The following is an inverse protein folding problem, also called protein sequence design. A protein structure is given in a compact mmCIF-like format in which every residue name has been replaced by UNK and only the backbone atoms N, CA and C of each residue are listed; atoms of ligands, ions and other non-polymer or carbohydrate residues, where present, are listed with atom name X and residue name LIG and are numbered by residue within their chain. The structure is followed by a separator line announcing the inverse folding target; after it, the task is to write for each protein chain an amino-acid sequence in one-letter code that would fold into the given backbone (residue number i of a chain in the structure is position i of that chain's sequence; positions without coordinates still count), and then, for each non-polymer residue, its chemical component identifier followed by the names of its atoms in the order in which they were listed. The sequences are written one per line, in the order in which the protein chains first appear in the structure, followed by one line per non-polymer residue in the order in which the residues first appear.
data_IF_045075699429
#
_entry.id   IF_045075699429
#
_cell.length_a   1.000
_cell.length_b   1.000
_cell.length_c   1.000
_cell.angle_alpha   90.00
_cell.angle_beta   90.00
_cell.angle_gamma   90.00
#
_symmetry.space_group_name_H-M   'P 1'
#
loop_
_entity.id
_entity.type
_entity.pdbx_description
1 polymer ?
#
# COMPACT_ATOMS: atom_id res chain seq x y z
N UNK A 1 -12.97 9.80 3.33
CA UNK A 1 -13.52 8.79 3.88
C UNK A 1 -13.50 8.86 5.21
N UNK A 2 -13.83 7.97 5.63
CA UNK A 2 -14.56 7.74 7.81
C UNK A 2 -12.85 7.10 8.24
N UNK A 3 -12.45 6.49 7.75
CA UNK A 3 -10.91 5.94 7.86
C UNK A 3 -9.46 6.33 8.15
N UNK A 4 -9.69 7.53 7.04
CA UNK A 4 -8.30 8.00 6.99
C UNK A 4 -7.18 7.84 6.60
N UNK A 5 -7.47 6.19 6.09
CA UNK A 5 -6.56 5.23 5.70
C UNK A 5 -5.56 5.33 4.68
N UNK A 6 -4.51 5.27 3.99
CA UNK A 6 -3.92 5.75 2.50
C UNK A 6 -4.00 4.32 2.16
N UNK A 7 -4.86 4.14 0.45
CA UNK A 7 -4.94 3.21 -0.21
C UNK A 7 -3.82 3.30 -1.66
N UNK A 8 -3.66 2.07 -1.80
CA UNK A 8 -2.28 1.70 -3.20
C UNK A 8 -2.57 0.41 -3.69
N UNK A 9 -2.78 0.73 -5.17
CA UNK A 9 -2.98 -0.59 -5.77
C UNK A 9 -1.59 -0.65 -6.51
N UNK A 10 -0.71 -2.01 -6.18
CA UNK A 10 0.48 -2.42 -6.68
C UNK A 10 0.76 -3.73 -7.28
N UNK A 11 1.69 -4.38 -7.71
CA UNK A 11 2.10 -5.39 -8.02
C UNK A 11 1.42 -5.73 -9.64
N UNK A 12 2.17 -6.37 -10.22
CA UNK A 12 1.48 -6.77 -11.22
C UNK A 12 0.38 -6.23 -12.36
N UNK A 13 0.37 -5.45 -13.17
CA UNK A 13 -0.44 -5.28 -13.83
C UNK A 13 -1.19 -3.85 -13.20
N UNK A 14 -0.36 -2.99 -12.38
CA UNK A 14 -1.25 -2.09 -11.43
C UNK A 14 -0.90 -0.84 -11.99
N UNK A 15 0.05 -1.09 -12.83
CA UNK A 15 0.87 0.66 -13.50
C UNK A 15 1.77 0.92 -12.90
N UNK A 16 1.60 0.99 -11.43
CA UNK A 16 2.43 1.66 -10.41
C UNK A 16 4.03 0.85 -10.64
N UNK A 17 4.82 1.67 -10.79
CA UNK A 17 6.49 1.74 -11.05
C UNK A 17 6.93 1.86 -9.71
N UNK A 18 7.86 1.63 -9.33
CA UNK A 18 8.83 1.51 -8.26
C UNK A 18 10.39 1.40 -8.31
N UNK A 19 10.99 1.40 -7.01
CA UNK A 19 12.19 1.26 -7.03
C UNK A 19 13.04 2.06 -8.42
N UNK A 20 14.46 2.23 -8.06
CA UNK A 20 15.31 3.08 -8.87
C UNK A 20 15.34 2.37 -10.65
N UNK A 21 14.66 1.54 -10.59
CA UNK A 21 14.87 0.77 -12.20
C UNK A 21 13.53 1.28 -13.10
N UNK A 22 12.35 1.26 -11.75
CA UNK A 22 10.86 2.07 -12.77
C UNK A 22 10.49 0.71 -13.27
N UNK A 23 9.85 -0.36 -12.20
CA UNK A 23 9.28 -1.79 -12.41
C UNK A 23 8.16 -1.64 -11.68
N UNK A 24 7.48 -2.45 -11.93
CA UNK A 24 6.17 -3.05 -11.04
C UNK A 24 6.57 -4.16 -10.50
N UNK A 25 5.89 -4.00 -9.02
CA UNK A 25 6.36 -5.52 -8.28
C UNK A 25 6.30 -6.32 -9.10
N UNK A 26 7.44 -7.78 -8.97
CA UNK A 26 6.26 -9.33 -9.10
C UNK A 26 5.57 -10.02 -8.51
N UNK A 27 4.95 -9.36 -7.35
CA UNK A 27 4.19 -9.61 -6.39
C UNK A 27 2.65 -9.54 -7.59
N UNK A 28 1.73 -10.58 -7.49
CA UNK A 28 0.35 -10.52 -7.80
C UNK A 28 -0.12 -9.33 -7.61
N UNK A 29 -1.20 -8.69 -8.16
CA UNK A 29 -2.05 -7.37 -8.11
C UNK A 29 -2.43 -7.30 -6.55
N UNK A 30 -2.32 -6.22 -6.52
CA UNK A 30 -2.86 -6.12 -4.69
C UNK A 30 -3.28 -4.76 -4.15
N UNK A 31 -3.90 -4.71 -2.88
CA UNK A 31 -4.32 -3.24 -2.09
C UNK A 31 -3.55 -3.54 -1.52
N UNK A 32 -2.89 -2.42 -0.92
CA UNK A 32 -1.99 -1.79 0.35
C UNK A 32 -3.01 -0.69 1.01
N UNK A 33 -3.48 -1.52 2.43
CA UNK A 33 -3.98 -0.56 3.43
C UNK A 33 -2.83 0.09 4.09
N UNK A 34 -3.09 1.52 4.86
CA UNK A 34 -2.10 2.17 6.00
C UNK A 34 -2.82 2.64 6.54
N UNK A 35 -2.82 2.64 7.70
CA UNK A 35 -3.30 3.61 8.93
C UNK A 35 -2.96 3.78 10.22
N UNK A 36 -2.81 4.91 11.04
CA UNK A 36 -1.95 5.36 11.99
C UNK A 36 -3.04 4.48 13.35
N UNK A 37 -4.36 4.82 12.99
CA UNK A 37 -5.33 4.51 14.14
C UNK A 37 -6.14 3.29 13.58
N UNK A 38 -6.13 2.58 14.39
CA UNK A 38 -6.68 1.06 14.44
C UNK A 38 -8.55 0.80 13.80
N UNK A 39 -8.89 1.86 13.89
CA UNK A 39 -10.40 2.09 14.19
C UNK A 39 -10.81 2.21 12.42
N UNK A 40 -9.57 3.37 11.88
CA UNK A 40 -9.42 3.79 10.44
C UNK A 40 -9.37 2.78 9.91
N UNK A 41 -7.90 2.00 10.32
CA UNK A 41 -7.46 0.67 9.78
C UNK A 41 -9.00 -0.53 9.39
N UNK A 42 -9.70 -0.75 10.99
CA UNK A 42 -10.94 -1.80 10.82
C UNK A 42 -12.13 -1.18 9.60
N UNK A 43 -12.27 0.04 9.98
CA UNK A 43 -13.17 0.51 9.05
C UNK A 43 -13.03 0.20 7.30
N UNK A 44 -11.51 0.61 7.49
CA UNK A 44 -10.54 0.34 5.97
C UNK A 44 -11.04 -0.61 5.12
N UNK A 45 -10.56 -2.00 5.98
CA UNK A 45 -10.52 -3.09 6.24
C UNK A 45 -11.75 -3.71 5.89
N UNK A 46 -13.03 -3.52 6.15
CA UNK A 46 -14.76 -3.98 6.10
C UNK A 46 -14.84 -3.24 4.50
N UNK A 47 -14.35 -1.72 4.47
CA UNK A 47 -15.07 -1.14 2.93
C UNK A 47 -14.37 -1.72 2.04
N UNK A 48 -13.15 -2.35 1.97
CA UNK A 48 -12.29 -2.97 0.95
C UNK A 48 -12.91 -4.51 0.35
N UNK A 49 -13.12 -4.62 1.67
CA UNK A 49 -13.75 -6.50 1.42
C UNK A 49 -15.08 -6.50 0.90
N UNK A 50 -16.07 -5.23 1.34
CA UNK A 50 -17.20 -5.02 0.76
C UNK A 50 -16.97 -4.45 -0.82
N UNK A 51 -16.22 -4.02 -1.33
CA UNK A 51 -15.50 -3.18 -2.61
C UNK A 51 -15.43 -4.61 -3.44
N UNK A 52 -14.11 -5.44 -2.62
CA UNK A 52 -13.91 -6.49 -3.31
C UNK A 52 -15.02 -7.84 -3.59
N UNK A 53 -15.53 -8.10 -2.84
CA UNK A 53 -16.52 -8.99 -2.91
C UNK A 53 -17.54 -8.68 -4.05
N UNK A 54 -17.93 -6.96 -4.49
CA UNK A 54 -18.81 -7.16 -5.37
C UNK A 54 -17.95 -7.26 -6.70
N UNK A 55 -17.06 -6.50 -6.90
CA UNK A 55 -15.60 -7.22 -7.26
C UNK A 55 -15.90 -8.34 -7.97
N UNK A 56 -15.40 -9.42 -7.60
CA UNK A 56 -15.84 -10.87 -7.47
C UNK A 56 -16.98 -11.51 -7.90
N UNK A 57 -17.83 -10.99 -7.86
CA UNK A 57 -19.48 -10.91 -8.18
C UNK A 57 -19.80 -11.08 -9.35
N UNK A 58 -18.73 -9.26 -9.83
CA UNK A 58 -19.30 -9.06 -11.06
C UNK A 58 -18.23 -10.15 -12.00
N UNK A 59 -17.30 -9.89 -11.68
CA UNK A 59 -16.60 -10.78 -12.79
C UNK A 59 -17.00 -12.46 -12.46
N UNK A 60 -17.57 -12.87 -11.34
CA UNK A 60 -18.11 -14.23 -11.98
C UNK A 60 -19.56 -14.12 -12.52
N UNK A 61 -20.50 -13.52 -12.57
CA UNK A 61 -20.89 -12.93 -13.61
C UNK A 61 -20.62 -12.68 -15.32
N UNK A 62 -19.59 -11.84 -15.41
CA UNK A 62 -19.39 -12.15 -16.25
C UNK A 62 -19.05 -13.38 -17.27
N UNK A 63 -17.95 -13.57 -16.16
CA UNK A 63 -17.54 -15.45 -16.78
C UNK A 63 -19.00 -16.21 -17.53
N UNK A 64 -19.39 -16.28 -16.35
CA UNK A 64 -20.95 -16.88 -16.58
C UNK A 64 -21.71 -16.71 -18.14
N UNK A 65 -21.78 -15.15 -17.90
CA UNK A 65 -22.54 -14.10 -19.19
C UNK A 65 -22.13 -14.58 -20.33
N UNK A 66 -20.72 -14.93 -20.49
CA UNK A 66 -19.42 -14.84 -21.98
C UNK A 66 -19.60 -16.66 -22.22
N UNK A 67 -20.36 -17.23 -21.11
CA UNK A 67 -20.74 -18.76 -21.51
C UNK A 67 -19.46 -19.76 -20.97
N UNK A 68 -18.74 -19.10 -20.73
CA UNK A 68 -17.26 -19.56 -19.93
C UNK A 68 -17.53 -20.50 -18.62
N UNK A 69 -18.59 -20.46 -17.95
CA UNK A 69 -18.84 -21.88 -17.02
C UNK A 69 -19.03 -20.47 -15.67
N UNK A 70 -18.84 -20.99 -14.58
CA UNK A 70 -18.94 -20.68 -13.64
C UNK A 70 -17.75 -20.87 -12.74
N UNK A 71 -16.71 -19.91 -12.44
CA UNK A 71 -15.73 -19.98 -11.84
C UNK A 71 -15.85 -20.56 -10.33
N UNK A 72 -16.86 -20.43 -9.48
CA UNK A 72 -17.06 -20.28 -8.21
C UNK A 72 -16.82 -18.73 -7.98
N UNK A 73 -17.38 -18.69 -6.42
CA UNK A 73 -16.88 -17.62 -5.44
C UNK A 73 -15.35 -17.32 -5.03
N UNK A 74 -14.55 -16.40 -5.46
CA UNK A 74 -13.15 -16.23 -5.17
C UNK A 74 -12.96 -15.30 -3.85
N UNK A 75 -12.40 -16.40 -2.83
CA UNK A 75 -12.11 -15.51 -1.86
C UNK A 75 -10.81 -14.20 -1.56
N UNK A 76 -10.97 -13.63 -0.28
CA UNK A 76 -10.50 -12.59 -0.37
C UNK A 76 -9.07 -13.11 0.95
N UNK A 77 -7.76 -13.02 -0.18
CA UNK A 77 -6.66 -13.06 0.75
C UNK A 77 -6.09 -11.98 1.22
N UNK A 78 -5.92 -11.88 3.20
CA UNK A 78 -5.25 -10.53 3.50
C UNK A 78 -4.02 -11.08 4.35
N UNK A 79 -2.61 -10.37 4.01
CA UNK A 79 -2.45 -10.50 4.97
C UNK A 79 -1.99 -9.04 5.91
N UNK A 80 -1.55 -9.50 7.23
CA UNK A 80 -1.30 -8.27 8.34
C UNK A 80 -0.12 -7.95 8.52
N UNK A 81 0.26 -6.69 8.83
CA UNK A 81 1.65 -6.87 9.30
C UNK A 81 1.76 -5.49 10.39
N UNK A 82 2.05 -5.71 11.41
CA UNK A 82 1.61 -4.55 12.62
C UNK A 82 3.17 -4.25 12.76
N UNK A 83 3.47 -2.65 12.90
CA UNK A 83 4.54 -2.03 13.15
C UNK A 83 4.66 -1.83 14.63
N UNK A 84 5.44 -2.84 15.29
CA UNK A 84 5.83 -2.44 16.47
C UNK A 84 7.13 -1.49 16.16
N UNK A 85 6.74 -0.02 16.74
CA UNK A 85 7.76 0.59 17.03
C UNK A 85 8.74 -0.01 18.13
N UNK A 86 10.11 0.66 18.36
CA UNK A 86 10.61 0.13 19.44
C UNK A 86 10.10 0.76 20.92
N UNK A 87 10.11 0.21 22.10
CA UNK A 87 9.99 0.48 23.69
C UNK A 87 10.17 1.89 23.32
N UNK A 88 9.01 2.56 23.44
CA UNK A 88 9.52 4.28 23.58
C UNK A 88 9.77 4.44 25.65
N UNK A 89 11.21 5.07 25.34
CA UNK A 89 11.33 5.45 26.70
C UNK A 89 10.75 6.66 27.33
N UNK A 90 10.69 7.23 28.34
CA UNK A 90 9.35 8.36 28.78
C UNK A 90 9.95 9.40 28.50
N UNK A 91 8.59 9.99 27.97
CA UNK A 91 7.89 11.24 27.41
C UNK A 91 8.60 12.55 28.52
N UNK A 92 9.16 13.45 28.34
CA UNK A 92 9.05 14.63 29.20
C UNK A 92 8.84 15.67 28.10
N UNK A 93 7.30 16.25 27.88
CA UNK A 93 6.69 17.28 27.10
C UNK A 93 7.83 18.57 26.77
N UNK A 94 8.07 18.56 25.46
CA UNK A 94 7.85 20.22 24.87
C UNK A 94 6.88 20.41 23.85
N UNK A 95 6.29 21.17 23.62
CA UNK A 95 5.57 22.05 22.70
C UNK A 95 6.16 22.33 21.32
N UNK A 96 6.09 22.16 20.55
CA UNK A 96 6.50 23.08 19.43
C UNK A 96 5.19 23.43 17.91
N UNK A 97 5.73 24.42 17.47
CA UNK A 97 4.48 24.72 16.95
C UNK A 97 4.53 24.56 14.86
N UNK A 98 3.40 23.97 14.57
CA UNK A 98 3.70 23.85 13.63
C UNK A 98 3.95 25.38 12.48
N UNK A 99 5.29 25.15 11.83
CA UNK A 99 5.46 26.24 10.98
C UNK A 99 5.50 25.95 9.51
N UNK A 100 4.11 26.44 8.58
CA UNK A 100 4.29 26.50 7.39
C UNK A 100 5.30 26.84 6.66
N UNK A 101 5.92 26.84 5.02
CA UNK A 101 6.16 27.73 4.54
C UNK A 101 7.60 26.65 4.01
N UNK A 102 7.24 26.34 3.03
CA UNK A 102 8.33 25.81 1.86
C UNK A 102 8.55 26.18 0.70
N UNK A 103 9.98 26.97 0.51
CA UNK A 103 10.29 27.58 -0.88
C UNK A 103 10.81 26.24 -1.88
N UNK A 104 10.04 26.37 -2.95
CA UNK A 104 10.10 25.70 -4.69
C UNK A 104 11.84 26.16 -4.67
N UNK A 105 12.55 24.77 -5.20
CA UNK A 105 13.84 24.94 -6.07
C UNK A 105 13.92 24.31 -7.43
N UNK A 106 14.35 25.48 -8.24
CA UNK A 106 14.47 25.34 -9.64
C UNK A 106 16.08 25.14 -9.85
N UNK A 107 16.34 23.99 -10.70
CA UNK A 107 17.44 23.46 -10.68
C UNK A 107 18.57 23.50 -11.40
N UNK A 108 19.63 22.87 -11.94
CA UNK A 108 21.22 23.14 -12.66
C UNK A 108 22.07 23.16 -12.44
N UNK A 109 23.52 22.82 -12.88
CA UNK A 109 24.03 21.49 -12.59
C UNK A 109 25.48 21.26 -12.31
N UNK A 110 25.62 20.07 -12.49
CA UNK A 110 27.30 19.62 -12.67
C UNK A 110 28.41 19.46 -11.61
N UNK A 111 28.91 18.88 -11.16
CA UNK A 111 30.84 18.50 -10.88
C UNK A 111 31.11 17.11 -10.25
N UNK A 112 32.06 16.60 -10.65
CA UNK A 112 32.45 14.96 -10.01
C UNK A 112 33.35 15.21 -8.55
N UNK A 113 33.30 14.51 -7.78
CA UNK A 113 34.55 13.60 -7.19
C UNK A 113 33.65 12.32 -5.90
N UNK A 114 34.55 11.71 -5.84
CA UNK A 114 34.72 10.33 -5.35
C UNK A 114 34.48 10.20 -3.90
N UNK A 115 33.82 9.13 -3.51
CA UNK A 115 33.31 8.62 -2.44
C UNK A 115 33.68 9.10 -0.67
N UNK A 116 32.68 8.82 -0.04
CA UNK A 116 32.50 8.20 1.41
C UNK A 116 31.16 7.78 1.75
N UNK A 117 30.93 6.69 2.29
CA UNK A 117 30.26 5.98 2.87
C UNK A 117 29.76 6.35 4.26
N UNK A 118 28.38 6.54 4.24
CA UNK A 118 27.64 6.14 5.87
C UNK A 118 25.86 6.87 5.18
N UNK A 119 25.42 5.50 5.92
CA UNK A 119 24.10 5.41 6.86
C UNK A 119 22.94 5.74 6.84
N UNK A 120 22.00 4.67 6.81
CA UNK A 120 20.66 4.43 6.87
C UNK A 120 20.26 5.91 7.57
N UNK A 121 18.73 6.26 7.02
CA UNK A 121 17.63 6.29 8.15
C UNK A 121 16.69 7.75 8.25
N UNK A 122 15.61 7.64 7.45
CA UNK A 122 14.76 8.45 8.13
C UNK A 122 13.01 7.83 7.99
N UNK A 123 12.87 7.84 8.92
CA UNK A 123 11.32 7.05 9.40
C UNK A 123 10.15 7.85 9.30
N UNK A 124 9.05 7.17 8.39
CA UNK A 124 7.81 7.72 8.93
C UNK A 124 6.69 6.58 8.84
N UNK A 125 6.26 6.85 10.23
CA UNK A 125 5.41 5.47 10.86
C UNK A 125 4.31 5.15 10.34
N UNK A 126 4.04 3.90 9.76
CA UNK A 126 2.66 3.47 8.72
C UNK A 126 2.38 2.26 8.87
N UNK A 127 1.54 1.80 9.41
CA UNK A 127 0.65 0.62 9.66
C UNK A 127 0.20 0.35 8.27
N UNK A 128 0.79 -1.02 7.42
CA UNK A 128 0.37 -2.16 6.10
C UNK A 128 -0.18 -2.94 6.25
N UNK A 129 -1.17 -3.28 5.81
CA UNK A 129 -1.95 -4.76 5.38
C UNK A 129 -1.76 -4.91 3.72
N UNK A 130 -1.37 -5.88 3.45
CA UNK A 130 -1.49 -6.35 1.64
C UNK A 130 -2.50 -7.51 1.50
N UNK A 131 -3.36 -7.11 0.32
CA UNK A 131 -4.60 -8.04 0.03
C UNK A 131 -3.80 -8.56 -1.82
N UNK A 132 -3.38 -9.97 -1.68
CA UNK A 132 -3.45 -10.50 -2.97
C UNK A 132 -4.21 -11.26 -3.52
N UNK A 133 -4.34 -10.85 -4.63
CA UNK A 133 -5.23 -12.10 -5.54
C UNK A 133 -5.01 -13.04 -6.57
N UNK A 134 -4.59 -14.16 -6.05
CA UNK A 134 -4.17 -15.50 -6.40
C UNK A 134 -4.69 -16.09 -7.39
N UNK A 135 -4.66 -16.24 -8.90
CA UNK A 135 -5.37 -16.76 -10.20
C UNK A 135 -4.46 -17.99 -10.29
N UNK A 136 -5.68 -19.00 -10.05
CA UNK A 136 -4.93 -20.50 -10.39
C UNK A 136 -4.40 -20.37 -12.01
N UNK A 137 -3.48 -21.10 -12.54
CA UNK A 137 -3.51 -21.55 -13.81
C UNK A 137 -4.12 -23.04 -13.69
N UNK A 138 -4.38 -22.62 -14.71
CA UNK A 138 -5.42 -24.52 -15.13
C UNK A 138 -4.56 -24.34 -16.95
N UNK A 139 -4.27 -25.63 -16.36
CA UNK A 139 -3.61 -26.41 -18.20
C UNK A 139 -4.52 -27.25 -18.63
#
# INVERSE_FOLDING_TARGET
GLSNAKLRLRGQGSGYLEGAVRQESPDPLHLCISCINRDGYLAAVEETKTLLRRVYTEWRNFQINKGRGDPGMMEIQMKEHFLTGPPDGPTNGINQKLNMHSPRRRGTPLSSSVMRKDRYESSGHHLAATTTDSVPRRR
#
